data_IF_461058400876
#
_entry.id   IF_461058400876
#
_cell.length_a   1.000
_cell.length_b   1.000
_cell.length_c   1.000
_cell.angle_alpha   90.00
_cell.angle_beta   90.00
_cell.angle_gamma   90.00
#
_symmetry.space_group_name_H-M   'P 1'
#
loop_
_entity.id
_entity.type
_entity.pdbx_description
1 polymer ?
#
# COMPACT_ATOMS: atom_id res chain seq x y z
N UNK A 1 -3.06 9.02 4.02
CA UNK A 1 -1.92 7.91 3.85
C UNK A 1 -0.12 8.66 3.38
N UNK A 2 -0.23 9.62 2.69
CA UNK A 2 1.28 10.60 2.47
C UNK A 2 1.81 10.91 3.26
N UNK A 3 0.79 11.72 4.24
CA UNK A 3 1.51 12.79 4.96
C UNK A 3 1.99 11.69 6.05
N UNK A 4 1.36 10.48 6.70
CA UNK A 4 1.73 9.87 7.48
C UNK A 4 2.77 9.20 7.53
N UNK A 5 3.03 8.91 6.00
CA UNK A 5 4.87 8.04 5.75
C UNK A 5 5.21 9.34 6.08
N UNK A 6 5.30 10.50 5.51
CA UNK A 6 6.74 11.26 5.71
C UNK A 6 6.83 12.14 6.94
N UNK A 7 6.31 12.24 7.70
CA UNK A 7 6.19 11.97 9.27
C UNK A 7 6.35 11.14 10.03
N UNK A 8 6.48 9.71 9.50
CA UNK A 8 7.09 8.60 10.08
C UNK A 8 5.74 8.04 10.87
N UNK A 9 4.79 8.51 10.97
CA UNK A 9 3.27 8.02 11.80
C UNK A 9 3.23 6.95 11.09
N UNK A 10 3.72 5.92 11.84
CA UNK A 10 3.23 4.19 11.24
C UNK A 10 2.18 3.77 12.20
N UNK A 11 1.55 4.38 13.07
CA UNK A 11 0.25 3.71 13.29
C UNK A 11 -0.78 4.14 12.50
N UNK A 12 -0.76 5.63 12.25
CA UNK A 12 -2.38 5.98 11.29
C UNK A 12 -1.79 5.84 9.93
N UNK A 13 -0.54 5.23 9.37
CA UNK A 13 -0.39 4.83 8.28
C UNK A 13 -1.03 3.41 8.40
N UNK A 14 -1.07 2.63 9.01
CA UNK A 14 -1.80 1.17 9.26
C UNK A 14 -2.88 1.46 9.67
N UNK A 15 -3.17 1.77 10.37
CA UNK A 15 -5.18 2.15 10.49
C UNK A 15 -5.79 2.97 9.09
N UNK A 16 -5.06 3.42 8.49
CA UNK A 16 -5.95 4.04 6.95
C UNK A 16 -5.70 3.10 5.95
N UNK A 17 -4.44 2.02 6.23
CA UNK A 17 -4.76 0.79 4.96
C UNK A 17 -5.63 -0.40 5.52
N UNK A 18 -5.72 -0.43 7.05
CA UNK A 18 -6.79 -1.41 6.99
C UNK A 18 -8.14 -0.51 6.83
N UNK A 19 -8.59 0.19 6.60
CA UNK A 19 -9.65 1.20 6.45
C UNK A 19 -9.85 0.96 5.35
N UNK A 20 -8.93 1.08 4.25
CA UNK A 20 -8.98 1.00 2.93
C UNK A 20 -9.46 -0.44 2.41
N UNK A 21 -8.80 -1.52 3.42
CA UNK A 21 -8.81 -2.83 2.92
C UNK A 21 -10.35 -3.44 3.49
N UNK A 22 -11.11 -2.64 4.29
CA UNK A 22 -12.33 -3.17 4.48
C UNK A 22 -13.40 -2.34 3.44
N UNK A 23 -12.71 -1.51 2.55
CA UNK A 23 -13.58 -1.09 1.84
C UNK A 23 -14.19 -1.99 0.91
N UNK A 24 -14.94 -2.85 0.79
CA UNK A 24 -15.36 -3.78 0.18
C UNK A 24 -15.53 -3.23 -1.57
N UNK A 25 -15.43 -1.90 -2.22
CA UNK A 25 -15.72 -1.82 -3.32
C UNK A 25 -14.50 -0.98 -3.69
N UNK A 26 -13.25 -0.87 -2.95
CA UNK A 26 -12.10 -0.18 -3.44
C UNK A 26 -10.99 -1.18 -3.95
N UNK A 27 -11.03 -1.30 -4.93
CA UNK A 27 -9.46 -2.62 -5.25
C UNK A 27 -8.00 -1.65 -5.74
N UNK A 28 -7.24 -2.06 -5.55
CA UNK A 28 -6.39 -1.26 -5.51
C UNK A 28 -5.74 -0.63 -7.00
N UNK A 29 -6.39 -1.69 -7.83
CA UNK A 29 -5.98 -1.81 -9.12
C UNK A 29 -6.87 -0.72 -10.05
N UNK A 30 -7.93 -0.79 -9.49
CA UNK A 30 -8.98 0.64 -10.18
C UNK A 30 -8.86 1.70 -9.38
N UNK A 31 -7.51 2.30 -8.63
CA UNK A 31 -7.32 3.55 -7.77
C UNK A 31 -7.01 4.38 -8.99
N UNK A 32 -7.92 5.90 -9.38
CA UNK A 32 -7.79 6.76 -9.89
C UNK A 32 -6.12 7.34 -9.86
N UNK A 33 -5.74 7.68 -11.01
CA UNK A 33 -4.46 8.48 -10.99
C UNK A 33 -5.08 10.17 -10.53
N UNK A 34 -4.42 10.28 -9.61
CA UNK A 34 -4.64 11.72 -8.63
C UNK A 34 -4.38 12.84 -9.23
N UNK A 35 -3.44 12.48 -10.32
CA UNK A 35 -2.76 14.03 -11.43
C UNK A 35 -2.20 15.10 -10.99
N UNK A 36 -1.34 14.71 -9.46
CA UNK A 36 -0.87 15.64 -8.70
C UNK A 36 0.36 15.96 -9.43
N UNK A 37 1.06 17.19 -9.41
CA UNK A 37 1.63 17.98 -10.08
C UNK A 37 2.57 18.06 -9.56
N UNK A 38 3.23 17.76 -8.18
CA UNK A 38 4.49 17.88 -7.92
C UNK A 38 4.97 16.21 -7.61
N UNK A 39 6.09 16.31 -8.46
CA UNK A 39 6.89 14.92 -9.36
C UNK A 39 6.68 13.92 -7.90
N UNK A 40 7.11 14.32 -6.73
CA UNK A 40 8.13 13.73 -5.66
C UNK A 40 6.37 13.47 -4.85
N UNK A 41 5.65 13.97 -4.19
CA UNK A 41 4.16 13.78 -4.16
C UNK A 41 3.90 12.53 -4.94
N UNK A 42 3.82 12.54 -6.05
CA UNK A 42 3.07 11.90 -7.46
C UNK A 42 3.75 10.44 -7.36
N UNK A 43 5.47 10.04 -7.20
CA UNK A 43 5.82 9.35 -6.98
C UNK A 43 6.16 8.60 -5.86
N UNK A 44 5.63 9.02 -4.50
CA UNK A 44 5.32 8.51 -3.09
C UNK A 44 3.81 8.17 -3.32
N UNK A 45 3.19 8.80 -3.69
CA UNK A 45 1.70 8.11 -3.73
C UNK A 45 1.45 6.57 -4.56
N UNK A 46 2.38 6.91 -5.87
CA UNK A 46 2.61 5.81 -6.70
C UNK A 46 3.18 4.68 -6.21
N UNK A 47 4.26 4.42 -5.38
CA UNK A 47 5.16 3.78 -4.30
C UNK A 47 3.70 2.79 -3.36
N UNK A 48 3.00 4.20 -2.35
CA UNK A 48 1.77 3.65 -1.84
C UNK A 48 1.34 2.76 -2.14
N UNK A 49 0.75 2.86 -3.51
CA UNK A 49 -0.15 1.83 -4.26
C UNK A 49 0.51 -0.30 -4.12
N UNK A 50 1.71 0.43 -4.06
CA UNK A 50 2.29 -0.79 -4.34
C UNK A 50 2.21 -1.57 -3.11
N UNK A 51 2.49 -1.05 -2.34
CA UNK A 51 2.59 -1.30 -0.63
C UNK A 51 0.73 -2.07 -0.38
N UNK A 52 0.26 -0.76 -0.86
CA UNK A 52 -1.86 -1.91 -0.69
C UNK A 52 -1.44 -3.18 -1.00
N UNK A 53 -0.96 -3.23 -2.37
CA UNK A 53 -1.58 -4.64 -3.22
C UNK A 53 -0.57 -5.54 -2.96
N UNK A 54 0.51 -5.30 -2.74
CA UNK A 54 1.43 -6.51 -1.49
C UNK A 54 0.64 -6.60 -0.37
N UNK A 55 -0.12 -5.86 0.02
CA UNK A 55 -0.41 -5.83 1.89
C UNK A 55 -1.47 -6.38 1.52
N UNK A 56 -2.61 -6.45 0.38
CA UNK A 56 -3.88 -6.87 0.40
C UNK A 56 -3.81 -8.55 -0.16
N UNK A 57 -3.19 -8.17 -0.92
CA UNK A 57 -2.36 -9.97 -1.85
C UNK A 57 -2.19 -10.70 -0.58
N UNK A 58 -1.47 -10.71 0.35
CA UNK A 58 -1.04 -11.12 1.57
C UNK A 58 -1.88 -11.53 2.36
N UNK A 59 -3.23 -10.70 2.85
CA UNK A 59 -4.23 -11.21 3.59
C UNK A 59 -4.91 -11.81 2.61
N UNK A 60 -5.36 -11.35 1.63
CA UNK A 60 -6.12 -12.74 0.73
C UNK A 60 -5.35 -13.68 0.60
N UNK A 61 -4.20 -14.16 -0.02
CA UNK A 61 -4.01 -15.47 0.34
C UNK A 61 -3.71 -16.18 1.78
N UNK A 62 -3.42 -15.57 2.95
CA UNK A 62 -4.00 -15.93 4.20
C UNK A 62 -5.56 -16.29 4.52
N UNK A 63 -6.38 -16.20 3.78
CA UNK A 63 -7.46 -16.66 3.50
C UNK A 63 -8.23 -15.19 4.19
N UNK A 64 -8.12 -14.50 4.14
CA UNK A 64 -9.13 -12.89 4.14
C UNK A 64 -9.21 -12.35 3.24
N UNK A 65 -10.70 -12.96 2.20
CA UNK A 65 -10.95 -12.28 1.03
C UNK A 65 -11.67 -10.71 1.60
N UNK A 66 -11.41 -9.50 0.61
CA UNK A 66 -11.48 -8.62 0.50
C UNK A 66 -12.94 -8.15 0.18
N UNK A 67 -13.59 -8.95 0.63
CA UNK A 67 -14.94 -8.66 0.23
C UNK A 67 -15.88 -9.70 1.26
N UNK A 68 -15.22 -9.77 2.62
CA UNK A 68 -15.63 -10.39 3.49
C UNK A 68 -16.37 -9.82 4.71
N UNK A 69 -17.70 -9.96 4.90
CA UNK A 69 -18.26 -9.33 6.37
C UNK A 69 -17.32 -9.77 7.38
N UNK A 70 -17.45 -8.88 8.24
CA UNK A 70 -16.44 -9.32 9.47
C UNK A 70 -17.20 -10.03 10.04
N UNK A 71 -18.43 -10.69 10.39
CA UNK A 71 -19.13 -11.62 10.87
C UNK A 71 -19.47 -12.41 9.95
N UNK A 72 -18.70 -13.74 9.89
CA UNK A 72 -19.30 -15.36 8.86
C UNK A 72 -20.48 -15.76 9.80
N UNK A 73 -21.79 -15.23 9.20
CA UNK A 73 -23.08 -15.81 10.42
C UNK A 73 -23.49 -16.98 9.62
N UNK A 74 -22.98 -18.18 8.61
CA UNK A 74 -23.41 -19.30 8.85
C UNK A 74 -22.43 -20.08 7.32
N UNK A 75 -22.60 -21.45 7.55
CA UNK A 75 -21.79 -22.29 6.61
C UNK A 75 -22.23 -22.14 5.65
N UNK A 76 -23.14 -21.84 5.28
CA UNK A 76 -23.14 -21.34 3.66
C UNK A 76 -22.59 -20.48 3.07
N UNK A 77 -22.68 -18.97 3.93
CA UNK A 77 -21.60 -18.06 3.62
C UNK A 77 -20.23 -18.06 3.73
N UNK A 78 -19.77 -19.39 4.89
CA UNK A 78 -18.25 -19.95 4.80
C UNK A 78 -17.84 -20.45 3.09
N UNK A 79 -18.77 -21.54 2.99
CA UNK A 79 -18.89 -22.18 1.76
C UNK A 79 -19.26 -21.15 0.46
N UNK A 80 -19.97 -20.47 0.70
CA UNK A 80 -19.44 -19.23 -0.69
C UNK A 80 -18.33 -18.70 -1.12
N UNK A 81 -18.10 -17.99 1.05
CA UNK A 81 -16.34 -17.71 0.83
C UNK A 81 -15.18 -18.48 0.05
N UNK A 82 -15.53 -19.88 0.78
CA UNK A 82 -14.25 -20.61 0.16
C UNK A 82 -14.31 -21.21 -1.39
N UNK A 83 -15.20 -21.11 -1.98
CA UNK A 83 -15.91 -21.13 -3.77
C UNK A 83 -15.13 -19.79 -4.25
N UNK A 84 -15.25 -18.61 -3.79
CA UNK A 84 -14.52 -17.64 -4.12
C UNK A 84 -13.10 -17.93 -5.09
N UNK A 85 -13.08 -17.63 -6.55
CA UNK A 85 -12.11 -17.46 -6.76
C UNK A 85 -10.94 -16.51 -6.19
N UNK A 86 -9.89 -16.59 -5.60
CA UNK A 86 -8.64 -15.44 -5.17
C UNK A 86 -8.36 -14.76 -6.32
N UNK A 87 -8.73 -13.32 -6.12
CA UNK A 87 -7.95 -12.53 -6.88
C UNK A 87 -7.05 -11.70 -6.18
N UNK A 88 -5.68 -11.15 -6.37
CA UNK A 88 -4.87 -10.68 -5.78
C UNK A 88 -5.13 -9.09 -6.06
N UNK A 89 -4.72 -8.47 -5.59
CA UNK A 89 -4.61 -7.24 -5.92
C UNK A 89 -3.37 -7.03 -6.70
N UNK A 90 -3.52 -5.76 -7.39
CA UNK A 90 -2.34 -5.17 -8.17
C UNK A 90 -2.45 -3.90 -8.19
N UNK A 91 -0.79 -3.21 -8.23
CA UNK A 91 -0.74 -1.53 -8.43
C UNK A 91 -1.69 -1.20 -9.57
N UNK A 92 -2.15 0.21 -9.48
CA UNK A 92 -3.16 0.69 -10.47
C UNK A 92 -1.53 0.59 -12.14
N UNK A 93 -2.38 0.60 -13.42
CA UNK A 93 -1.32 0.88 -14.15
C UNK A 93 -0.59 1.96 -14.47
N UNK A 94 -1.34 3.35 -14.30
CA UNK A 94 -0.92 4.96 -13.62
C UNK A 94 1.04 4.68 -12.99
N UNK A 95 0.41 4.14 -11.44
CA UNK A 95 1.63 3.76 -10.84
C UNK A 95 2.57 3.40 -11.16
N UNK A 96 2.48 1.71 -11.73
CA UNK A 96 3.90 1.27 -12.67
C UNK A 96 4.49 2.27 -13.78
N UNK A 97 4.07 3.20 -14.56
CA UNK A 97 4.10 4.23 -15.52
C UNK A 97 5.12 5.05 -15.01
N UNK A 98 4.95 5.24 -13.56
CA UNK A 98 5.72 6.90 -13.33
C UNK A 98 7.40 6.43 -13.24
N UNK A 99 7.69 7.99 -13.70
CA UNK A 99 9.10 8.16 -13.73
C UNK A 99 10.06 8.45 -12.66
N UNK A 100 11.05 8.08 -12.43
CA UNK A 100 12.52 8.09 -11.80
C UNK A 100 12.42 9.86 -11.58
N UNK A 101 12.81 10.18 -10.07
CA UNK A 101 12.71 11.78 -9.84
C UNK A 101 14.08 11.76 -10.53
N UNK A 102 14.31 13.44 -11.22
CA UNK A 102 15.64 13.30 -11.63
C UNK A 102 16.67 13.83 -10.22
N UNK A 103 16.42 14.81 -9.76
CA UNK A 103 17.00 14.60 -8.43
C UNK A 103 16.28 13.76 -7.07
N UNK A 104 17.21 12.97 -6.17
CA UNK A 104 16.94 12.14 -5.32
C UNK A 104 16.61 13.21 -4.33
N UNK A 105 15.25 12.80 -3.91
CA UNK A 105 14.94 13.19 -2.28
C UNK A 105 14.94 12.10 -1.09
N UNK A 106 15.55 12.42 -0.17
CA UNK A 106 15.09 11.67 1.53
C UNK A 106 13.99 11.84 2.41
N UNK A 107 13.12 11.12 2.37
CA UNK A 107 11.98 10.93 3.85
C UNK A 107 13.30 10.16 5.03
N UNK A 108 13.20 11.19 5.82
CA UNK A 108 13.88 11.01 7.07
C UNK A 108 13.54 9.52 7.88
N UNK A 109 14.05 8.99 8.44
CA UNK A 109 13.31 8.16 9.84
C UNK A 109 13.21 8.77 10.89
N UNK A 110 12.23 8.21 11.76
CA UNK A 110 12.52 8.57 13.15
C UNK A 110 13.33 9.55 14.08
N UNK A 111 14.59 8.71 13.94
CA UNK A 111 16.11 9.07 14.42
C UNK A 111 16.97 9.24 13.88
N UNK A 112 16.93 9.51 12.67
CA UNK A 112 18.18 9.84 11.63
C UNK A 112 17.25 10.69 10.32
N UNK A 113 18.11 11.53 9.79
CA UNK A 113 18.03 12.54 8.67
C UNK A 113 18.20 11.30 7.41
N UNK A 114 18.80 10.23 7.74
CA UNK A 114 18.90 9.48 6.16
C UNK A 114 18.73 7.99 7.37
N UNK A 115 17.55 7.22 6.36
CA UNK A 115 17.60 5.73 6.45
C UNK A 115 18.52 5.06 6.80
N UNK A 116 19.16 4.10 7.43
CA UNK A 116 20.46 3.38 7.32
C UNK A 116 19.77 2.24 6.32
N UNK A 117 20.74 1.85 5.22
CA UNK A 117 21.10 1.22 3.98
C UNK A 117 20.35 -0.05 4.60
N UNK A 118 20.73 -0.91 5.04
CA UNK A 118 19.57 -2.25 5.54
C UNK A 118 18.03 -1.90 5.49
N UNK A 119 17.50 -0.66 5.60
CA UNK A 119 16.24 -0.79 5.97
C UNK A 119 15.44 0.51 4.61
N UNK A 120 16.36 0.44 3.77
CA UNK A 120 15.68 1.47 2.40
C UNK A 120 14.79 0.68 1.70
N UNK A 121 13.68 1.17 0.97
CA UNK A 121 12.91 0.76 0.40
C UNK A 121 13.32 0.29 -1.05
N UNK A 122 13.20 -0.87 -1.85
CA UNK A 122 13.47 -1.19 -2.91
C UNK A 122 12.97 -0.40 -3.76
N UNK A 123 11.16 -0.08 -3.80
CA UNK A 123 10.46 0.49 -4.45
C UNK A 123 10.38 2.12 -4.20
N UNK A 124 11.04 2.68 -3.44
CA UNK A 124 11.61 3.97 -2.95
C UNK A 124 12.73 4.01 -4.21
N UNK A 125 13.51 3.28 -3.89
CA UNK A 125 15.06 3.56 -4.83
C UNK A 125 14.54 3.42 -5.94
N UNK A 126 13.93 2.98 -6.41
CA UNK A 126 13.02 2.84 -7.92
C UNK A 126 13.09 4.15 -8.57
N UNK A 127 12.28 4.34 -7.93
CA UNK A 127 11.60 6.24 -7.99
C UNK A 127 12.67 7.05 -7.65
N UNK A 128 13.98 7.10 -7.20
CA UNK A 128 15.03 8.12 -6.68
C UNK A 128 14.95 8.38 -5.52
N UNK A 129 13.78 7.93 -4.33
CA UNK A 129 13.54 8.12 -3.34
C UNK A 129 14.37 7.14 -1.95
N UNK A 130 15.00 7.85 -0.92
CA UNK A 130 15.89 7.25 0.14
C UNK A 130 14.87 6.96 1.04
N UNK A 131 13.66 6.21 1.25
CA UNK A 131 13.02 6.31 2.37
C UNK A 131 12.92 4.86 3.05
N UNK A 132 12.59 4.48 4.46
CA UNK A 132 12.63 3.24 4.68
C UNK A 132 11.65 2.42 4.25
N UNK A 133 11.90 1.08 4.02
CA UNK A 133 10.01 0.52 4.27
C UNK A 133 9.47 0.47 5.21
N UNK A 134 7.99 0.88 4.26
CA UNK A 134 7.05 1.52 5.63
C UNK A 134 6.47 -0.03 6.62
N UNK A 135 6.42 -0.06 7.55
CA UNK A 135 5.44 -1.35 8.32
C UNK A 135 4.20 -0.80 8.07
N UNK A 136 3.63 -1.92 6.53
CA UNK A 136 2.07 -2.18 6.30
C UNK A 136 1.78 -3.37 6.80
N UNK A 137 2.15 -3.97 7.46
CA UNK A 137 1.40 -5.01 7.97
C UNK A 137 0.67 -4.82 8.74
N UNK A 138 -0.92 -5.47 8.95
CA UNK A 138 -1.79 -4.78 10.15
C UNK A 138 -2.11 -6.68 10.00
N UNK A 139 -2.77 -6.97 10.83
CA UNK A 139 -3.66 -8.22 11.50
C UNK A 139 -5.11 -7.57 11.86
#
# INVERSE_FOLDING_TARGET
MYEYLVVGYTVGLRSEIEYFFNQSTWSVKAIPDPEVPDPACYAIIAVLTHYLAVTFSRLINRGLPWCCSAIIASAEAEAELLARKVVLEVQPPWAKAVRRLDEPITIPASSSEKPEDRFRSAEFLAVNIIAAEPHVAFV
#
